data_IF_031286817471
#
_entry.id   IF_031286817471
#
_cell.length_a   1.000
_cell.length_b   1.000
_cell.length_c   1.000
_cell.angle_alpha   90.00
_cell.angle_beta   90.00
_cell.angle_gamma   90.00
#
_symmetry.space_group_name_H-M   'P 1'
#
loop_
_entity.id
_entity.type
_entity.pdbx_description
1 polymer ?
#
# COMPACT_ATOMS: atom_id res chain seq x y z
N UNK A 1 -14.13 -10.21 -28.66
CA UNK A 1 -15.25 -10.64 -27.68
C UNK A 1 -15.26 -10.10 -25.91
N UNK A 2 -16.29 -10.37 -25.27
CA UNK A 2 -16.08 -9.66 -23.99
C UNK A 2 -16.54 -10.66 -23.07
N UNK A 3 -15.56 -11.23 -21.82
CA UNK A 3 -16.21 -12.11 -20.88
C UNK A 3 -16.08 -11.70 -19.97
N UNK A 4 -16.87 -12.27 -18.56
CA UNK A 4 -17.62 -12.06 -17.24
C UNK A 4 -15.96 -11.99 -16.59
N UNK A 5 -15.60 -10.73 -15.85
CA UNK A 5 -14.91 -10.84 -14.82
C UNK A 5 -15.29 -11.10 -13.14
N UNK A 6 -14.52 -11.96 -12.66
CA UNK A 6 -15.12 -11.93 -11.27
C UNK A 6 -14.68 -11.18 -10.46
N UNK A 7 -14.96 -10.64 -8.80
CA UNK A 7 -14.08 -9.92 -8.36
C UNK A 7 -12.76 -10.45 -7.67
N UNK A 8 -12.13 -11.61 -7.70
CA UNK A 8 -10.96 -11.48 -7.54
C UNK A 8 -10.20 -11.21 -8.84
N UNK A 9 -10.32 -11.11 -9.93
CA UNK A 9 -9.94 -10.85 -10.96
C UNK A 9 -9.65 -9.31 -10.96
N UNK A 10 -10.74 -8.14 -10.34
CA UNK A 10 -10.83 -6.89 -10.27
C UNK A 10 -9.83 -6.48 -9.37
N UNK A 11 -10.06 -7.10 -7.44
CA UNK A 11 -8.77 -6.94 -6.92
C UNK A 11 -7.29 -6.94 -7.31
N UNK A 12 -7.03 -7.90 -8.11
CA UNK A 12 -6.15 -8.53 -8.86
C UNK A 12 -5.60 -6.71 -9.75
N UNK A 13 -6.13 -6.70 -10.76
CA UNK A 13 -6.06 -5.71 -11.49
C UNK A 13 -5.97 -4.22 -11.39
N UNK A 14 -6.65 -4.17 -9.58
CA UNK A 14 -6.20 -3.02 -9.01
C UNK A 14 -5.64 -2.81 -8.46
N UNK A 15 -4.52 -3.94 -7.43
CA UNK A 15 -3.85 -3.76 -6.81
C UNK A 15 -2.68 -3.84 -7.74
N UNK A 16 -2.34 -4.26 -9.54
CA UNK A 16 -1.53 -3.95 -10.32
C UNK A 16 -1.44 -2.78 -10.49
N UNK A 17 -2.76 -1.88 -10.77
CA UNK A 17 -2.54 -0.32 -11.26
C UNK A 17 -1.94 0.60 -9.78
N UNK A 18 -1.76 -0.16 -8.52
CA UNK A 18 -1.95 0.79 -7.69
C UNK A 18 -2.87 1.54 -7.07
N UNK A 19 -4.19 0.65 -7.54
CA UNK A 19 -5.46 1.36 -6.75
C UNK A 19 -5.42 1.51 -5.11
N UNK A 20 -5.68 2.05 -4.35
CA UNK A 20 -6.06 1.76 -2.75
C UNK A 20 -7.65 0.94 -2.94
N UNK A 21 -7.67 0.64 -2.50
CA UNK A 21 -9.39 -0.21 -1.54
C UNK A 21 -9.52 0.54 -0.33
N UNK A 22 -11.05 0.55 -0.33
CA UNK A 22 -11.30 1.30 1.06
C UNK A 22 -11.84 -0.10 1.60
N UNK A 23 -11.36 -0.07 3.36
CA UNK A 23 -11.40 -0.98 4.26
C UNK A 23 -9.81 -1.65 4.12
N UNK A 24 -9.33 -1.44 3.37
CA UNK A 24 -7.23 -2.14 3.53
C UNK A 24 -6.30 -0.45 3.49
N UNK A 25 -6.42 0.01 2.38
CA UNK A 25 -6.15 1.91 1.86
C UNK A 25 -6.16 2.69 2.38
N UNK A 26 -7.91 2.56 2.48
CA UNK A 26 -8.78 3.99 3.22
C UNK A 26 -8.90 3.80 4.16
N UNK A 27 -10.04 4.24 4.97
CA UNK A 27 -10.65 4.23 6.48
C UNK A 27 -10.51 5.07 6.68
N UNK A 28 -11.71 5.00 8.44
CA UNK A 28 -11.51 6.39 8.93
C UNK A 28 -10.57 6.83 9.64
N UNK A 29 -9.81 5.91 10.19
CA UNK A 29 -8.34 5.85 10.28
C UNK A 29 -7.39 6.06 9.75
N UNK A 30 -7.63 6.28 8.44
CA UNK A 30 -5.93 6.75 7.19
C UNK A 30 -6.28 7.89 6.42
N UNK A 31 -5.54 8.62 6.88
CA UNK A 31 -5.13 10.06 6.06
C UNK A 31 -4.69 10.25 4.78
N UNK A 32 -5.57 10.90 4.14
CA UNK A 32 -5.09 10.91 2.37
C UNK A 32 -3.84 10.83 2.21
N UNK A 33 -2.99 11.75 2.65
CA UNK A 33 -1.22 11.87 2.56
C UNK A 33 -0.83 10.50 3.43
N UNK A 34 -1.33 9.79 4.23
CA UNK A 34 -0.58 8.15 4.17
C UNK A 34 -0.55 7.58 3.02
N UNK A 35 -1.92 7.46 2.00
CA UNK A 35 -2.11 6.61 0.82
C UNK A 35 -1.63 7.03 -0.53
N UNK A 36 -0.66 7.99 -0.01
CA UNK A 36 -0.33 8.72 -1.11
C UNK A 36 -1.54 9.62 -1.74
N UNK A 37 -2.04 10.14 -1.38
CA UNK A 37 -3.62 10.97 -1.98
C UNK A 37 -3.50 12.36 -1.94
N UNK A 38 -2.58 12.34 -0.75
CA UNK A 38 -2.11 14.10 -0.35
C UNK A 38 -2.66 15.44 -1.69
N UNK A 39 -2.16 15.34 -2.99
CA UNK A 39 -2.24 15.87 -3.92
C UNK A 39 -3.91 15.70 -4.54
N UNK A 40 -4.50 15.15 -3.94
CA UNK A 40 -6.26 14.73 -4.22
C UNK A 40 -6.90 15.88 -3.03
N UNK A 41 -6.23 16.35 -2.31
CA UNK A 41 -7.23 17.32 -1.14
C UNK A 41 -6.72 18.44 -1.64
N UNK A 42 -7.49 19.25 -1.98
CA UNK A 42 -7.54 21.00 -2.67
C UNK A 42 -7.90 21.59 -1.80
N UNK A 43 -6.53 22.07 -0.68
CA UNK A 43 -6.81 23.19 -0.12
C UNK A 43 -6.91 24.54 -0.73
N UNK A 44 -6.74 24.62 -2.10
CA UNK A 44 -7.09 26.06 -3.06
C UNK A 44 -8.04 26.22 -3.18
N UNK A 45 -9.49 24.96 -3.13
CA UNK A 45 -10.71 25.19 -3.34
C UNK A 45 -11.33 26.07 -2.26
N UNK A 46 -11.88 27.07 -2.65
CA UNK A 46 -13.04 27.94 -1.60
C UNK A 46 -14.25 27.12 -1.17
N UNK A 47 -14.15 27.65 -0.29
CA UNK A 47 -15.32 27.18 1.09
C UNK A 47 -14.53 25.84 2.07
N UNK A 48 -15.46 25.99 3.28
CA UNK A 48 -14.58 24.99 4.50
C UNK A 48 -15.85 23.48 3.99
N UNK A 49 -14.77 22.84 3.42
CA UNK A 49 -15.22 20.86 2.99
C UNK A 49 -15.19 20.42 4.49
N UNK A 50 -16.18 19.06 4.72
CA UNK A 50 -15.88 18.48 5.79
C UNK A 50 -15.02 17.76 6.19
N UNK A 51 -13.97 18.00 6.96
CA UNK A 51 -12.85 17.42 7.40
C UNK A 51 -11.59 18.61 7.27
N UNK A 52 -11.82 20.15 6.85
CA UNK A 52 -10.75 20.37 6.18
C UNK A 52 -9.78 20.85 7.38
N UNK A 53 -9.85 21.52 8.40
CA UNK A 53 -9.55 21.97 9.39
C UNK A 53 -8.55 20.85 10.05
N UNK A 54 -9.37 19.74 10.00
CA UNK A 54 -8.45 18.38 10.83
C UNK A 54 -7.47 17.96 9.87
N UNK A 55 -7.68 18.03 8.73
CA UNK A 55 -6.35 17.76 7.34
C UNK A 55 -5.24 18.81 7.34
N UNK A 56 -5.57 19.87 7.65
CA UNK A 56 -4.58 21.60 7.47
C UNK A 56 -4.14 21.41 9.24
N UNK A 57 -4.26 21.29 10.18
CA UNK A 57 -4.05 21.22 11.26
C UNK A 57 -3.01 19.98 11.90
N UNK A 58 -2.96 18.96 10.93
CA UNK A 58 -2.05 17.77 11.50
C UNK A 58 -0.81 17.56 11.08
N UNK A 59 -0.01 17.26 12.14
CA UNK A 59 1.49 17.04 11.67
C UNK A 59 0.96 15.35 11.75
N UNK A 60 1.38 15.10 9.94
CA UNK A 60 1.33 13.35 10.07
C UNK A 60 2.54 12.85 9.09
N UNK A 61 3.93 13.89 9.72
CA UNK A 61 5.32 13.53 9.09
C UNK A 61 5.69 12.27 9.93
N UNK A 62 5.06 11.72 11.20
CA UNK A 62 5.21 10.65 11.77
C UNK A 62 4.42 9.24 11.10
N UNK A 63 3.70 9.29 10.69
CA UNK A 63 2.21 8.38 10.40
C UNK A 63 2.90 7.60 9.07
N UNK A 64 2.67 6.48 9.55
CA UNK A 64 2.84 5.60 8.45
C UNK A 64 2.56 5.96 6.95
N UNK A 65 3.22 5.63 5.78
CA UNK A 65 2.88 6.05 4.49
C UNK A 65 3.22 4.87 3.25
N UNK A 66 2.16 4.74 2.85
CA UNK A 66 1.56 3.36 1.50
C UNK A 66 2.69 3.35 0.42
N UNK A 67 3.39 1.83 0.76
CA UNK A 67 4.53 1.34 -0.46
C UNK A 67 4.05 0.28 -0.94
N UNK A 68 4.51 0.21 -2.60
CA UNK A 68 4.56 -0.98 -3.01
C UNK A 68 5.62 -1.71 -2.93
N UNK A 69 5.01 -3.30 -2.68
CA UNK A 69 6.18 -4.31 -2.13
C UNK A 69 6.31 -4.93 -3.25
N UNK A 70 7.36 -6.05 -4.22
CA UNK A 70 7.84 -6.52 -5.39
C UNK A 70 8.61 -7.68 -3.92
N UNK A 71 8.28 -8.55 -4.27
CA UNK A 71 9.18 -9.88 -3.92
C UNK A 71 9.23 -11.05 -4.66
N UNK A 72 9.51 -11.95 -4.41
CA UNK A 72 10.56 -13.45 -5.39
C UNK A 72 9.44 -14.44 -4.85
N UNK A 73 9.63 -15.40 -6.21
CA UNK A 73 8.92 -16.42 -5.82
C UNK A 73 7.90 -16.60 -6.32
N UNK A 74 6.94 -17.59 -5.80
CA UNK A 74 5.65 -18.08 -5.83
C UNK A 74 4.20 -17.57 -4.40
N UNK A 75 4.59 -17.14 -3.24
CA UNK A 75 4.32 -17.15 -2.54
C UNK A 75 3.63 -15.25 -1.95
N UNK A 76 2.57 -14.81 -2.25
CA UNK A 76 2.50 -13.50 -1.88
C UNK A 76 1.92 -13.23 -0.33
N UNK A 77 2.17 -12.13 -0.13
CA UNK A 77 1.82 -11.61 1.74
C UNK A 77 0.39 -11.40 1.27
N UNK A 78 -0.47 -11.32 2.70
CA UNK A 78 -1.51 -11.16 2.57
C UNK A 78 -2.02 -10.12 3.75
N UNK A 79 -3.24 -9.79 3.74
CA UNK A 79 -3.41 -8.45 4.70
C UNK A 79 -3.17 -8.70 6.01
N UNK A 80 -2.29 -7.98 6.69
CA UNK A 80 -2.69 -8.25 8.36
C UNK A 80 -0.84 -8.44 8.64
N UNK A 81 -0.13 -8.80 7.81
CA UNK A 81 1.13 -9.75 7.67
C UNK A 81 2.05 -8.63 8.06
N UNK A 82 3.09 -8.67 9.02
CA UNK A 82 4.21 -7.52 9.70
C UNK A 82 4.84 -7.42 8.33
N UNK A 83 5.28 -6.03 8.13
CA UNK A 83 6.96 -5.71 7.38
C UNK A 83 7.62 -5.38 8.32
N UNK A 84 9.03 -6.31 8.05
CA UNK A 84 9.81 -5.87 9.30
C UNK A 84 11.09 -5.42 8.36
N UNK A 85 12.48 -4.72 9.17
CA UNK A 85 13.10 -4.70 8.84
C UNK A 85 14.39 -5.33 9.81
N UNK A 86 14.82 -5.92 9.48
CA UNK A 86 15.97 -6.82 10.16
C UNK A 86 15.04 -7.90 11.31
N UNK A 87 14.78 -6.85 12.97
CA UNK A 87 13.77 -7.44 13.79
C UNK A 87 12.84 -6.93 14.40
N UNK A 88 12.90 -5.44 13.81
CA UNK A 88 11.65 -4.53 13.99
C UNK A 88 10.93 -4.90 13.45
N UNK A 89 9.49 -4.67 13.91
CA UNK A 89 8.61 -4.60 12.90
C UNK A 89 7.90 -2.89 12.61
N UNK A 90 7.96 -2.68 11.47
CA UNK A 90 8.19 -1.34 10.28
C UNK A 90 6.88 -0.45 9.75
N UNK A 91 5.98 -2.03 9.91
CA UNK A 91 4.80 -1.74 8.97
C UNK A 91 3.70 -2.72 8.87
N UNK A 92 2.66 -2.75 7.62
CA UNK A 92 2.01 -4.19 7.43
C UNK A 92 1.41 -4.10 6.14
N UNK A 93 1.20 -5.09 5.76
CA UNK A 93 0.52 -5.35 4.51
C UNK A 93 -0.70 -4.66 4.57
N UNK A 94 -1.72 -4.70 3.50
CA UNK A 94 -2.82 -3.99 3.56
C UNK A 94 -3.07 -4.94 2.36
N UNK A 95 -2.63 -4.93 0.88
CA UNK A 95 -3.38 -5.82 0.00
C UNK A 95 -2.16 -6.74 -0.56
N UNK A 96 -2.27 -8.24 -0.93
CA UNK A 96 -1.00 -8.82 -1.62
C UNK A 96 -1.47 -9.82 -2.25
N UNK A 97 -0.83 -10.16 -3.60
CA UNK A 97 -1.11 -10.86 -4.66
C UNK A 97 0.08 -11.97 -5.12
N UNK A 98 -0.27 -12.50 -5.86
CA UNK A 98 0.54 -13.55 -7.18
C UNK A 98 0.08 -13.14 -8.35
N UNK A 99 0.97 -11.61 -9.00
CA UNK A 99 0.19 -10.82 -10.20
C UNK A 99 0.24 -11.97 -11.00
N UNK A 100 -0.62 -12.50 -11.99
CA UNK A 100 -0.99 -12.81 -13.22
C UNK A 100 -0.14 -12.51 -14.53
N UNK A 101 0.19 -10.89 -14.16
CA UNK A 101 0.42 -10.01 -15.34
C UNK A 101 1.80 -9.88 -15.39
N UNK A 102 2.63 -9.80 -14.12
CA UNK A 102 3.80 -9.67 -14.02
C UNK A 102 5.00 -11.03 -13.64
N UNK A 103 3.80 -12.08 -13.00
CA UNK A 103 4.51 -13.34 -12.54
C UNK A 103 5.14 -13.23 -10.93
N UNK A 104 5.33 -12.69 -10.52
CA UNK A 104 5.77 -12.06 -9.09
C UNK A 104 4.76 -11.80 -8.48
N UNK A 105 5.12 -12.14 -6.97
CA UNK A 105 4.26 -11.53 -5.99
C UNK A 105 4.37 -9.66 -5.65
N UNK A 106 3.06 -9.04 -5.66
CA UNK A 106 3.10 -7.98 -5.20
C UNK A 106 2.24 -7.52 -3.91
N UNK A 107 2.56 -6.26 -3.05
CA UNK A 107 1.81 -6.18 -2.47
C UNK A 107 1.74 -4.67 -2.11
N UNK A 108 0.87 -3.93 -1.55
CA UNK A 108 0.82 -2.65 -0.42
C UNK A 108 0.72 -3.18 0.75
N UNK A 109 1.25 -2.14 1.09
CA UNK A 109 1.58 -1.72 2.60
C UNK A 109 1.81 -0.69 3.44
N UNK A 110 1.72 -0.20 4.42
CA UNK A 110 1.54 0.61 5.51
C UNK A 110 3.44 0.39 6.01
N UNK A 111 4.34 1.31 5.92
CA UNK A 111 5.37 1.47 6.47
C UNK A 111 6.05 2.59 7.36
N UNK A 112 6.98 2.66 7.75
CA UNK A 112 7.45 3.63 8.72
C UNK A 112 7.98 4.55 7.99
N UNK A 113 8.51 5.95 7.99
CA UNK A 113 8.90 6.50 7.05
C UNK A 113 9.93 6.73 6.42
N UNK A 114 10.96 6.01 7.46
CA UNK A 114 11.97 5.94 7.31
C UNK A 114 12.78 4.56 6.27
N UNK A 115 11.97 4.45 6.27
CA UNK A 115 11.89 2.42 5.10
C UNK A 115 11.50 2.58 3.66
N UNK A 116 10.76 4.14 4.13
CA UNK A 116 9.36 4.06 2.63
C UNK A 116 10.49 4.13 1.40
N UNK A 117 11.60 4.65 1.10
CA UNK A 117 12.01 4.44 0.29
C UNK A 117 12.56 3.52 -1.04
N UNK A 118 11.79 3.69 -2.09
CA UNK A 118 12.30 3.12 -3.44
C UNK A 118 13.63 2.53 -3.26
N UNK A 119 13.70 0.75 -3.74
CA UNK A 119 14.80 0.33 -3.60
C UNK A 119 15.49 -0.37 -1.89
N UNK A 120 14.67 0.25 -1.10
CA UNK A 120 14.85 -0.12 0.45
C UNK A 120 14.31 -1.78 0.52
N UNK A 121 15.13 -2.69 0.40
CA UNK A 121 14.86 -4.31 1.26
C UNK A 121 14.26 -4.49 2.09
N UNK A 122 13.01 -5.14 2.29
CA UNK A 122 12.37 -5.23 3.32
C UNK A 122 11.69 -6.51 3.89
N UNK A 123 11.67 -7.08 4.71
CA UNK A 123 11.03 -8.70 5.01
C UNK A 123 9.66 -8.58 5.17
N UNK A 124 8.73 -9.75 4.78
CA UNK A 124 7.33 -9.65 5.20
C UNK A 124 7.28 -11.27 6.40
N UNK A 125 7.13 -10.94 7.18
CA UNK A 125 6.93 -12.14 7.88
C UNK A 125 5.13 -12.71 7.68
N UNK A 126 5.59 -14.07 7.36
CA UNK A 126 4.60 -15.06 7.09
C UNK A 126 4.60 -16.70 8.41
N UNK A 127 4.26 -15.73 8.87
CA UNK A 127 3.92 -16.92 10.18
C UNK A 127 5.29 -17.77 10.65
N UNK A 128 6.32 -16.70 11.01
CA UNK A 128 8.04 -16.75 11.54
C UNK A 128 8.80 -17.14 10.11
N UNK A 129 8.38 -16.90 9.03
CA UNK A 129 9.43 -17.32 8.05
C UNK A 129 9.27 -15.84 7.20
N UNK A 130 10.13 -15.33 7.12
CA UNK A 130 10.36 -13.99 6.30
C UNK A 130 10.56 -14.48 4.26
N UNK A 131 9.94 -13.46 4.15
CA UNK A 131 9.47 -13.39 2.73
C UNK A 131 10.59 -12.01 2.45
N UNK A 132 11.43 -11.98 1.57
CA UNK A 132 12.17 -10.70 0.78
C UNK A 132 11.38 -10.17 0.17
N UNK A 133 11.14 -8.97 0.62
CA UNK A 133 10.47 -7.87 -0.39
C UNK A 133 11.48 -6.27 -0.91
N UNK A 134 11.12 -5.72 -1.95
CA UNK A 134 11.99 -4.45 -2.39
C UNK A 134 10.80 -3.36 -2.28
N UNK A 135 10.90 -2.69 -1.89
CA UNK A 135 10.11 -1.26 -1.61
C UNK A 135 9.89 -0.55 -3.62
N UNK A 136 9.15 -0.29 -4.00
CA UNK A 136 8.89 -0.03 -5.12
C UNK A 136 8.04 0.68 -5.19
N UNK A 137 8.25 1.60 -6.89
CA UNK A 137 7.38 2.95 -7.22
C UNK A 137 5.93 2.18 -7.69
N UNK A 138 4.66 2.89 -7.29
CA UNK A 138 3.41 2.66 -7.83
C UNK A 138 2.79 3.29 -8.82
N UNK A 139 2.29 2.64 -9.74
CA UNK A 139 1.71 1.88 -9.66
C UNK A 139 2.86 0.57 -10.57
N UNK A 140 2.46 -1.11 -10.18
CA UNK A 140 3.39 -1.99 -10.59
C UNK A 140 3.10 -2.79 -12.09
N UNK A 141 1.79 -1.78 -12.67
CA UNK A 141 1.52 -2.12 -14.06
C UNK A 141 0.97 -0.83 -14.72
N UNK A 142 1.69 -0.37 -16.01
CA UNK A 142 1.26 0.70 -16.83
C UNK A 142 0.85 0.43 -18.18
#
# INVERSE_FOLDING_TARGET
DLTPCGLACRDTLRLEAGMPLYGHELGTDIHPSQAGLGRVVNFKKEGDFVGRCALENRDTTADRVLVGLTGEGRRAGRAGYAVVNEDKTVGAITSGILSPTLGHPIAMAFVDPDVAKIGTSLSVDVRGKALNTTVVELPFYK
#
